data_IF_500021860986
#
_entry.id   IF_500021860986
#
_cell.length_a   1.000
_cell.length_b   1.000
_cell.length_c   1.000
_cell.angle_alpha   90.00
_cell.angle_beta   90.00
_cell.angle_gamma   90.00
#
_symmetry.space_group_name_H-M   'P 1'
#
loop_
_entity.id
_entity.type
_entity.pdbx_description
1 polymer ?
#
# COMPACT_ATOMS: atom_id res chain seq x y z
N UNK A 1 -3.52 -6.34 16.59
CA UNK A 1 -4.53 -7.59 16.22
C UNK A 1 -5.00 -7.69 14.92
N UNK A 2 -5.30 -6.69 13.95
CA UNK A 2 -5.55 -6.66 12.95
C UNK A 2 -4.74 -7.07 11.92
N UNK A 3 -3.46 -6.26 11.82
CA UNK A 3 -2.19 -7.37 11.01
C UNK A 3 -1.93 -8.61 11.71
N UNK A 4 -2.08 -9.38 12.66
CA UNK A 4 -2.67 -10.93 12.68
C UNK A 4 -3.61 -11.32 11.79
N UNK A 5 -4.33 -10.67 11.36
CA UNK A 5 -5.61 -10.77 10.91
C UNK A 5 -5.37 -11.20 9.14
N UNK A 6 -4.72 -10.07 8.72
CA UNK A 6 -4.22 -9.55 7.24
C UNK A 6 -2.85 -10.53 6.57
N UNK A 7 -2.20 -10.93 8.15
CA UNK A 7 -1.26 -12.10 8.02
C UNK A 7 -1.97 -13.59 7.73
N UNK A 8 -2.98 -13.73 8.26
CA UNK A 8 -3.74 -15.27 8.49
C UNK A 8 -4.47 -15.41 7.40
N UNK A 9 -5.32 -14.18 6.75
CA UNK A 9 -5.93 -14.27 5.57
C UNK A 9 -5.09 -14.38 4.25
N UNK A 10 -3.56 -13.91 4.17
CA UNK A 10 -2.52 -14.80 3.32
C UNK A 10 -1.92 -15.03 3.37
N UNK A 11 -1.73 -15.90 4.26
CA UNK A 11 -0.70 -17.77 4.73
C UNK A 11 -2.10 -18.60 4.79
N UNK A 12 -3.37 -18.32 5.57
CA UNK A 12 -3.83 -19.08 5.65
C UNK A 12 -5.17 -19.08 5.44
N UNK A 13 -5.69 -19.00 4.55
CA UNK A 13 -7.04 -17.97 4.42
C UNK A 13 -8.37 -18.80 5.11
N UNK A 14 -7.91 -19.95 5.40
CA UNK A 14 -8.30 -21.05 5.39
C UNK A 14 -8.53 -20.98 7.14
N UNK A 15 -8.25 -20.19 7.64
CA UNK A 15 -8.33 -19.77 9.01
C UNK A 15 -9.21 -18.86 9.40
N UNK A 16 -9.14 -17.80 8.37
CA UNK A 16 -10.64 -16.82 8.47
C UNK A 16 -11.53 -17.22 8.41
N UNK A 17 -11.58 -18.16 6.63
CA UNK A 17 -13.36 -18.80 6.83
C UNK A 17 -13.47 -19.72 8.15
N UNK A 18 -12.50 -20.45 8.71
CA UNK A 18 -13.00 -20.71 9.86
C UNK A 18 -13.42 -20.16 11.11
N UNK A 19 -12.55 -19.13 10.92
CA UNK A 19 -13.00 -17.84 12.33
C UNK A 19 -14.58 -16.93 12.16
N UNK A 20 -14.65 -16.90 10.42
CA UNK A 20 -15.65 -16.15 10.31
C UNK A 20 -17.33 -16.88 10.58
N UNK A 21 -17.01 -18.17 9.74
CA UNK A 21 -18.11 -19.55 10.28
C UNK A 21 -18.13 -19.77 11.72
N UNK A 22 -17.46 -20.29 12.56
CA UNK A 22 -17.21 -20.07 13.84
C UNK A 22 -17.99 -19.11 14.35
N UNK A 23 -17.57 -17.86 14.71
CA UNK A 23 -18.23 -16.54 14.81
C UNK A 23 -19.73 -16.37 14.47
N UNK A 24 -20.03 -16.86 13.54
CA UNK A 24 -21.87 -16.78 13.07
C UNK A 24 -22.25 -18.00 14.09
N UNK A 25 -21.46 -18.71 14.40
CA UNK A 25 -22.15 -19.83 14.97
C UNK A 25 -22.15 -19.63 16.19
N UNK A 26 -21.35 -19.24 17.07
CA UNK A 26 -21.45 -18.37 18.25
C UNK A 26 -22.30 -17.22 18.67
N UNK A 27 -22.25 -16.66 17.51
CA UNK A 27 -23.18 -15.22 17.55
C UNK A 27 -24.69 -15.64 17.47
N UNK A 28 -25.02 -16.63 17.14
CA UNK A 28 -26.60 -17.01 16.99
C UNK A 28 -27.35 -17.78 17.80
N UNK A 29 -26.34 -18.77 18.72
CA UNK A 29 -26.06 -19.17 20.11
C UNK A 29 -26.27 -17.95 21.10
N UNK A 30 -26.07 -17.03 21.04
CA UNK A 30 -25.67 -16.06 21.91
C UNK A 30 -26.98 -15.22 22.10
N UNK A 31 -27.77 -15.35 20.66
CA UNK A 31 -29.27 -14.63 20.74
C UNK A 31 -30.48 -16.05 21.08
N UNK A 32 -30.25 -17.22 20.36
CA UNK A 32 -31.35 -17.84 20.39
C UNK A 32 -30.80 -19.25 20.69
N UNK A 33 -30.22 -19.71 22.13
CA UNK A 33 -30.15 -20.87 22.56
C UNK A 33 -30.93 -21.38 23.68
N UNK A 34 -31.20 -22.68 23.02
CA UNK A 34 -30.71 -23.36 22.72
C UNK A 34 -30.97 -23.71 21.37
N UNK A 35 -29.87 -24.21 20.58
CA UNK A 35 -30.01 -24.56 18.81
C UNK A 35 -29.60 -26.06 18.79
N UNK A 36 -30.39 -26.44 17.85
CA UNK A 36 -29.96 -27.76 16.96
C UNK A 36 -28.61 -27.57 16.05
N UNK A 37 -28.12 -28.38 15.31
CA UNK A 37 -27.29 -28.37 14.61
C UNK A 37 -28.11 -27.86 13.27
N UNK A 38 -29.13 -28.50 12.73
CA UNK A 38 -29.47 -27.91 11.79
C UNK A 38 -30.22 -26.86 11.51
N UNK A 39 -30.73 -26.63 12.58
CA UNK A 39 -31.03 -25.05 12.75
C UNK A 39 -30.21 -23.54 12.82
N UNK A 40 -28.23 -24.17 13.40
CA UNK A 40 -27.47 -23.91 12.69
C UNK A 40 -27.39 -23.21 11.52
N UNK A 41 -27.22 -24.21 11.27
CA UNK A 41 -26.90 -24.91 9.29
C UNK A 41 -27.75 -23.87 8.60
N UNK A 42 -28.76 -23.95 9.03
CA UNK A 42 -29.86 -23.15 7.78
C UNK A 42 -29.71 -21.61 8.25
N UNK A 43 -29.59 -21.25 9.48
CA UNK A 43 -29.10 -19.72 9.81
C UNK A 43 -28.00 -19.18 9.42
N UNK A 44 -26.69 -20.13 8.89
CA UNK A 44 -25.59 -19.60 9.15
C UNK A 44 -24.97 -19.97 7.51
N UNK A 45 -25.84 -20.34 6.52
CA UNK A 45 -25.46 -20.75 5.55
C UNK A 45 -24.44 -21.95 5.20
N UNK A 46 -23.87 -22.66 6.60
CA UNK A 46 -22.83 -23.36 6.77
C UNK A 46 -23.47 -25.01 6.58
N UNK A 47 -22.77 -25.93 6.00
CA UNK A 47 -23.34 -27.31 5.39
C UNK A 47 -23.50 -28.62 6.83
N UNK A 48 -24.76 -28.79 7.31
CA UNK A 48 -24.50 -29.63 8.40
C UNK A 48 -23.43 -30.04 9.07
N UNK A 49 -22.64 -30.66 8.21
CA UNK A 49 -21.45 -31.43 8.12
C UNK A 49 -20.08 -30.70 8.70
N UNK A 50 -20.13 -29.58 8.58
CA UNK A 50 -19.13 -28.77 8.87
C UNK A 50 -19.44 -28.06 9.82
N UNK A 51 -20.69 -27.75 10.00
CA UNK A 51 -21.67 -27.05 11.58
C UNK A 51 -21.14 -28.07 12.66
N UNK A 52 -21.43 -29.55 12.34
CA UNK A 52 -20.89 -30.65 13.09
C UNK A 52 -19.54 -30.56 13.72
N UNK A 53 -19.05 -30.21 11.99
CA UNK A 53 -17.04 -30.15 13.14
C UNK A 53 -16.89 -29.07 13.76
N UNK A 54 -17.50 -27.34 13.33
CA UNK A 54 -17.22 -26.48 14.23
C UNK A 54 -17.80 -26.62 15.73
N UNK A 55 -18.42 -27.19 16.02
CA UNK A 55 -19.48 -27.43 16.89
C UNK A 55 -18.74 -28.43 17.90
N UNK A 56 -18.40 -29.22 17.24
CA UNK A 56 -17.38 -30.28 18.44
C UNK A 56 -16.03 -29.76 18.37
N UNK A 57 -15.79 -28.75 18.11
CA UNK A 57 -14.01 -28.44 18.06
C UNK A 57 -14.23 -27.07 18.97
N UNK A 58 -15.46 -26.33 18.67
CA UNK A 58 -15.82 -25.23 19.61
C UNK A 58 -16.40 -26.29 21.38
N UNK A 59 -16.68 -27.15 21.06
CA UNK A 59 -16.61 -27.90 22.24
C UNK A 59 -15.79 -28.42 23.27
N UNK A 60 -14.51 -28.75 22.00
CA UNK A 60 -13.73 -29.34 22.29
C UNK A 60 -12.58 -28.46 23.37
N UNK A 61 -13.04 -27.04 23.15
CA UNK A 61 -12.57 -25.88 23.25
C UNK A 61 -12.95 -25.25 24.62
N UNK A 62 -14.15 -25.55 24.95
CA UNK A 62 -14.77 -25.13 26.26
C UNK A 62 -15.54 -24.00 25.76
N UNK A 63 -16.25 -23.88 24.76
CA UNK A 63 -16.66 -22.49 23.84
C UNK A 63 -18.19 -22.84 23.95
N UNK A 64 -18.57 -24.14 23.83
CA UNK A 64 -20.33 -24.31 23.78
C UNK A 64 -20.35 -25.78 24.35
N UNK A 65 -21.86 -26.03 25.24
CA UNK A 65 -22.36 -27.24 25.75
C UNK A 65 -22.95 -27.96 24.96
N UNK A 66 -23.36 -29.03 24.73
CA UNK A 66 -23.99 -29.85 24.20
C UNK A 66 -25.04 -30.57 25.44
N UNK A 67 -26.25 -30.69 25.49
CA UNK A 67 -26.95 -31.49 25.96
C UNK A 67 -28.36 -31.48 24.86
N UNK A 68 -29.32 -32.36 25.92
CA UNK A 68 -30.90 -33.37 25.05
C UNK A 68 -31.14 -32.30 24.22
N UNK A 69 -31.56 -30.48 24.78
CA UNK A 69 -32.40 -29.89 24.21
C UNK A 69 -31.64 -28.95 23.07
N UNK A 70 -30.41 -28.63 22.89
CA UNK A 70 -28.99 -27.63 21.92
C UNK A 70 -28.19 -28.01 22.56
N UNK A 71 -27.67 -26.82 21.58
CA UNK A 71 -26.23 -26.62 21.64
C UNK A 71 -26.35 -25.56 22.48
N UNK A 72 -25.55 -24.52 23.63
CA UNK A 72 -25.72 -23.82 24.60
C UNK A 72 -23.95 -22.89 24.40
N UNK A 73 -24.42 -21.50 24.59
CA UNK A 73 -23.06 -21.03 24.81
C UNK A 73 -22.31 -21.98 26.23
N UNK A 74 -21.54 -21.83 26.46
CA UNK A 74 -20.56 -21.86 27.85
C UNK A 74 -20.75 -20.35 28.63
N UNK A 75 -20.05 -20.32 29.70
CA UNK A 75 -19.67 -18.73 30.34
C UNK A 75 -18.65 -18.04 29.45
N UNK A 76 -17.67 -19.20 28.82
CA UNK A 76 -16.65 -18.35 28.33
C UNK A 76 -16.94 -17.64 27.18
N UNK A 77 -17.63 -18.63 26.44
CA UNK A 77 -18.24 -18.39 24.89
C UNK A 77 -19.21 -17.63 25.07
N UNK A 78 -19.49 -16.91 25.76
CA UNK A 78 -20.52 -15.48 25.71
C UNK A 78 -19.82 -14.38 26.09
N UNK A 79 -18.64 -14.80 26.59
CA UNK A 79 -17.80 -13.13 27.35
C UNK A 79 -16.86 -13.08 25.60
N UNK A 80 -16.45 -14.20 24.67
CA UNK A 80 -15.07 -14.02 23.86
C UNK A 80 -16.36 -13.74 22.81
N UNK A 81 -17.49 -13.72 22.03
CA UNK A 81 -18.30 -13.31 21.23
C UNK A 81 -18.21 -11.97 20.89
N UNK A 82 -18.33 -11.12 21.91
CA UNK A 82 -18.68 -9.47 21.37
C UNK A 82 -17.12 -8.80 21.05
N UNK A 83 -15.84 -9.68 21.65
CA UNK A 83 -14.45 -9.77 21.23
C UNK A 83 -13.88 -9.97 20.14
N UNK A 84 -14.89 -11.24 19.41
CA UNK A 84 -14.78 -11.64 18.15
C UNK A 84 -15.22 -10.90 17.22
N UNK A 85 -16.65 -10.12 17.78
CA UNK A 85 -17.34 -9.87 16.97
C UNK A 85 -16.62 -8.16 16.77
N UNK A 86 -15.73 -7.25 17.48
CA UNK A 86 -15.47 -6.15 17.53
C UNK A 86 -14.26 -6.19 17.11
N UNK A 87 -13.22 -7.53 16.56
CA UNK A 87 -12.37 -7.57 15.83
C UNK A 87 -12.84 -7.85 13.96
N UNK A 88 -13.39 -8.53 13.96
CA UNK A 88 -14.15 -9.19 12.81
C UNK A 88 -14.43 -7.76 12.14
N UNK A 89 -15.08 -7.11 12.98
CA UNK A 89 -15.85 -5.85 12.26
C UNK A 89 -14.63 -4.67 12.29
N UNK A 90 -13.70 -4.27 12.86
CA UNK A 90 -12.45 -3.96 12.03
C UNK A 90 -12.12 -4.17 11.35
N UNK A 91 -11.97 -5.02 11.01
CA UNK A 91 -11.35 -6.25 9.80
C UNK A 91 -12.08 -6.14 8.42
N UNK A 92 -13.29 -6.05 8.59
CA UNK A 92 -14.07 -5.92 7.79
C UNK A 92 -14.35 -4.48 6.99
N UNK A 93 -14.14 -3.30 8.11
CA UNK A 93 -14.36 -2.30 7.56
C UNK A 93 -13.24 -1.36 7.49
N UNK A 94 -11.83 -2.26 7.53
CA UNK A 94 -11.00 -1.53 6.37
C UNK A 94 -10.88 -2.04 5.23
N UNK A 95 -11.24 -3.43 5.21
CA UNK A 95 -11.26 -4.04 3.41
C UNK A 95 -12.14 -3.03 2.84
N UNK A 96 -13.77 -2.79 3.31
CA UNK A 96 -14.61 -2.25 2.59
C UNK A 96 -13.88 -0.72 2.43
N UNK A 97 -12.92 -0.37 3.19
CA UNK A 97 -12.76 1.16 3.02
C UNK A 97 -11.64 0.93 1.89
N UNK A 98 -10.62 -0.27 2.14
CA UNK A 98 -9.90 -0.12 0.92
C UNK A 98 -10.34 -0.57 -0.98
N UNK A 99 -11.86 -0.72 -0.51
CA UNK A 99 -12.74 -1.14 -1.71
C UNK A 99 -12.95 0.07 -2.20
N UNK A 100 -13.65 0.95 -1.66
CA UNK A 100 -14.21 2.41 -1.60
C UNK A 100 -13.19 3.54 -2.17
N UNK A 101 -11.95 3.17 -1.72
CA UNK A 101 -10.93 4.26 -2.27
C UNK A 101 -10.30 3.59 -3.70
N UNK A 102 -10.17 2.31 -3.53
CA UNK A 102 -9.91 2.16 -5.14
C UNK A 102 -10.89 1.71 -5.99
N UNK A 103 -12.33 1.89 -5.88
CA UNK A 103 -12.90 2.60 -6.89
C UNK A 103 -13.15 4.01 -6.65
N UNK A 104 -13.11 5.19 -5.86
CA UNK A 104 -13.12 6.01 -5.83
C UNK A 104 -11.32 7.00 -6.91
N UNK A 105 -10.90 5.97 -6.69
CA UNK A 105 -9.54 6.41 -6.88
C UNK A 105 -9.69 5.79 -8.97
N UNK A 106 -10.42 4.80 -8.41
CA UNK A 106 -10.23 4.60 -10.33
C UNK A 106 -8.51 3.47 -10.26
N UNK A 107 -8.21 2.74 -9.27
CA UNK A 107 -6.78 1.94 -8.94
C UNK A 107 -6.81 0.51 -9.23
N UNK A 108 -5.55 0.17 -9.27
CA UNK A 108 -5.85 -1.79 -9.02
C UNK A 108 -6.05 -1.76 -7.69
N UNK A 109 -5.21 -1.63 -6.52
CA UNK A 109 -5.80 -2.13 -5.43
C UNK A 109 -5.37 -0.86 -4.19
N UNK A 110 -5.64 -1.27 -3.13
CA UNK A 110 -5.29 -0.18 -2.00
C UNK A 110 -5.16 -1.44 -1.09
N UNK A 111 -4.08 -1.34 -0.02
CA UNK A 111 -3.69 -1.87 1.15
C UNK A 111 -3.58 -0.59 2.52
N UNK A 112 -4.32 -0.85 3.24
CA UNK A 112 -4.18 -0.30 4.43
C UNK A 112 -3.59 -0.91 6.00
N UNK A 113 -2.41 -0.04 6.01
CA UNK A 113 -1.58 -0.80 7.43
C UNK A 113 -2.25 0.01 8.82
N UNK A 114 -1.79 -0.50 9.67
CA UNK A 114 -1.79 0.36 10.83
C UNK A 114 -1.02 0.85 11.64
N UNK A 115 -1.74 2.43 11.88
CA UNK A 115 -0.15 3.47 12.45
C UNK A 115 -0.59 3.33 13.67
N UNK A 116 0.77 2.54 13.69
CA UNK A 116 1.74 2.61 15.24
C UNK A 116 2.28 3.29 15.72
N UNK A 117 1.91 4.88 16.29
CA UNK A 117 3.11 5.35 16.74
C UNK A 117 4.07 5.61 16.03
N UNK A 118 5.84 5.26 16.55
CA UNK A 118 7.09 5.67 15.99
C UNK A 118 7.15 4.81 14.84
N UNK A 119 7.00 3.35 14.72
CA UNK A 119 6.80 2.79 13.65
C UNK A 119 6.01 2.70 12.36
N UNK A 120 5.53 3.44 12.54
CA UNK A 120 4.65 3.55 11.37
C UNK A 120 5.39 3.54 9.98
N UNK A 121 6.20 4.31 9.84
CA UNK A 121 7.48 4.26 8.50
C UNK A 121 7.66 3.02 8.29
N UNK A 122 8.17 2.15 8.86
CA UNK A 122 8.73 0.82 9.17
C UNK A 122 7.89 -0.34 8.97
N UNK A 123 6.39 0.15 9.19
CA UNK A 123 5.38 -0.85 8.71
C UNK A 123 4.77 -0.72 6.96
N UNK A 124 4.91 0.68 6.98
CA UNK A 124 4.38 0.80 5.08
C UNK A 124 5.74 0.26 4.73
N UNK A 125 6.97 0.54 4.91
CA UNK A 125 8.24 -0.34 4.32
C UNK A 125 8.30 -1.39 4.07
N UNK A 126 7.94 -2.13 5.55
CA UNK A 126 7.83 -3.72 5.31
C UNK A 126 6.54 -4.08 4.54
N UNK A 127 5.74 -3.96 4.57
CA UNK A 127 4.34 -3.94 3.65
C UNK A 127 4.52 -3.74 2.67
N UNK A 128 5.28 -2.87 1.65
CA UNK A 128 5.41 -2.42 0.69
C UNK A 128 6.54 -3.82 0.00
N UNK A 129 7.35 -3.57 1.40
CA UNK A 129 8.64 -4.83 0.68
C UNK A 129 7.96 -6.04 0.15
N UNK A 130 6.65 -6.40 0.83
CA UNK A 130 6.15 -7.95 0.67
C UNK A 130 5.70 -7.81 -0.26
N UNK A 131 4.88 -6.24 -0.93
CA UNK A 131 4.54 -6.70 -1.97
C UNK A 131 5.14 -6.48 -3.47
N UNK A 132 6.11 -5.68 -3.64
CA UNK A 132 7.30 -5.43 -4.29
C UNK A 132 8.06 -6.62 -5.02
N UNK A 133 8.53 -7.67 -3.55
CA UNK A 133 9.29 -8.67 -3.61
C UNK A 133 8.21 -9.95 -4.34
N UNK A 134 7.08 -9.61 -4.91
CA UNK A 134 5.81 -10.94 -5.42
C UNK A 134 6.30 -10.42 -6.81
N UNK A 135 6.62 -9.12 -7.12
CA UNK A 135 6.49 -8.71 -8.57
C UNK A 135 8.09 -8.72 -9.69
N UNK A 136 8.75 -8.84 -8.48
CA UNK A 136 10.55 -8.82 -8.95
C UNK A 136 10.71 -10.04 -9.63
N UNK A 137 11.11 -10.11 -10.82
CA UNK A 137 11.79 -11.22 -11.39
C UNK A 137 13.35 -11.10 -12.05
N UNK A 138 13.98 -11.89 -12.62
CA UNK A 138 15.48 -12.13 -12.62
C UNK A 138 15.49 -11.26 -14.11
N UNK A 139 14.66 -11.11 -14.68
CA UNK A 139 14.58 -10.25 -15.83
C UNK A 139 14.23 -8.59 -15.52
N UNK A 140 13.76 -8.49 -14.29
CA UNK A 140 13.13 -7.58 -13.93
C UNK A 140 13.64 -5.97 -13.91
N UNK A 141 13.48 -4.75 -14.69
CA UNK A 141 13.75 -3.55 -14.52
C UNK A 141 13.48 -3.04 -13.22
N UNK A 142 13.88 -2.80 -11.48
CA UNK A 142 12.72 -1.74 -11.10
C UNK A 142 13.29 -0.60 -10.76
N UNK A 143 12.71 0.64 -10.96
CA UNK A 143 12.49 2.07 -10.72
C UNK A 143 11.98 2.04 -9.43
N UNK A 144 13.06 2.77 -8.50
CA UNK A 144 12.46 3.42 -7.24
C UNK A 144 12.83 4.75 -6.97
N UNK A 145 11.80 5.70 -6.12
CA UNK A 145 12.17 7.09 -6.03
C UNK A 145 13.00 7.09 -4.61
N UNK A 146 13.36 8.15 -4.67
CA UNK A 146 13.97 8.77 -3.44
C UNK A 146 12.73 8.78 -2.15
N UNK A 147 13.23 8.89 -0.84
CA UNK A 147 12.49 9.81 0.01
C UNK A 147 12.38 8.68 1.16
N UNK A 148 12.42 9.04 2.38
CA UNK A 148 11.62 7.71 3.72
C UNK A 148 11.43 6.81 3.91
N UNK A 149 10.11 6.87 3.45
CA UNK A 149 9.21 5.49 2.84
C UNK A 149 10.02 4.83 2.35
N UNK A 150 10.56 5.05 0.99
CA UNK A 150 11.23 4.07 -0.31
C UNK A 150 12.81 3.31 0.92
N UNK A 151 13.44 4.58 1.36
CA UNK A 151 14.32 3.86 2.19
C UNK A 151 13.83 2.74 3.39
N UNK A 152 13.17 3.14 4.20
CA UNK A 152 12.61 2.05 4.84
C UNK A 152 11.74 1.01 4.30
N UNK A 153 11.56 0.95 3.31
CA UNK A 153 11.19 -0.68 2.26
C UNK A 153 12.23 -0.94 1.77
N UNK A 154 13.52 -0.60 1.25
CA UNK A 154 14.53 -1.43 1.00
C UNK A 154 15.56 -1.45 2.40
N UNK A 155 15.04 -1.39 3.20
CA UNK A 155 15.65 -1.66 4.33
C UNK A 155 14.90 -3.06 4.87
N UNK A 156 13.55 -3.10 4.94
CA UNK A 156 12.88 -4.42 5.23
C UNK A 156 12.53 -5.23 4.21
N UNK A 157 13.64 -4.86 2.94
CA UNK A 157 13.23 -5.87 1.65
C UNK A 157 14.64 -7.22 2.08
N UNK A 158 13.27 -8.49 1.90
CA UNK A 158 13.95 -9.47 2.40
C UNK A 158 15.13 -10.24 1.49
N UNK A 159 16.29 -10.47 1.73
CA UNK A 159 17.30 -10.96 1.29
C UNK A 159 16.39 -12.05 0.33
N UNK A 160 16.54 -12.92 -1.33
CA UNK A 160 16.17 -13.31 -2.30
C UNK A 160 17.50 -13.19 -3.28
N UNK A 161 17.70 -14.73 -3.65
CA UNK A 161 18.27 -14.47 -5.30
C UNK A 161 17.92 -14.77 -6.20
N UNK A 162 17.74 -13.27 -6.65
CA UNK A 162 17.39 -12.86 -7.87
C UNK A 162 18.32 -12.17 -8.55
N UNK A 163 17.97 -11.13 -10.04
CA UNK A 163 19.18 -11.13 -10.87
C UNK A 163 18.84 -9.50 -11.34
N UNK A 164 17.61 -8.88 -10.80
CA UNK A 164 16.87 -7.76 -11.18
C UNK A 164 17.87 -6.66 -11.91
N UNK A 165 17.53 -5.50 -12.62
CA UNK A 165 18.19 -4.20 -12.83
C UNK A 165 17.57 -3.22 -12.23
N UNK A 166 18.05 -3.18 -10.78
CA UNK A 166 17.36 -1.72 -10.16
C UNK A 166 18.06 -0.20 -10.59
N UNK A 167 17.11 0.81 -10.49
CA UNK A 167 17.35 1.72 -11.31
C UNK A 167 16.92 3.13 -10.30
N UNK A 168 17.27 4.00 -10.03
CA UNK A 168 16.58 5.21 -9.73
C UNK A 168 15.55 5.56 -10.77
N UNK A 169 14.47 5.90 -9.95
CA UNK A 169 12.77 6.12 -11.47
C UNK A 169 13.20 7.72 -11.79
N UNK A 170 14.36 8.57 -11.06
CA UNK A 170 14.81 9.99 -11.05
C UNK A 170 16.02 10.30 -10.88
N UNK A 171 16.22 11.58 -11.12
CA UNK A 171 17.94 12.45 -10.68
C UNK A 171 17.55 12.83 -8.87
N UNK A 172 19.09 12.35 -8.39
CA UNK A 172 18.43 13.08 -7.05
C UNK A 172 18.44 14.00 -6.71
N UNK A 173 17.67 13.89 -5.23
CA UNK A 173 16.64 14.86 -4.54
C UNK A 173 16.78 14.97 -3.25
N UNK A 174 16.97 16.30 -2.56
CA UNK A 174 17.09 16.28 -0.78
C UNK A 174 18.74 16.30 -0.45
N UNK A 175 19.23 16.68 0.41
CA UNK A 175 20.22 16.51 1.02
C UNK A 175 20.28 15.22 2.05
N UNK A 176 19.81 14.11 2.37
CA UNK A 176 19.49 13.28 3.33
C UNK A 176 20.24 11.59 2.09
N UNK A 177 21.62 11.51 2.19
CA UNK A 177 22.32 10.68 1.28
C UNK A 177 21.43 9.36 1.00
N UNK A 178 20.99 8.58 2.66
CA UNK A 178 19.94 7.96 2.61
C UNK A 178 18.79 7.49 2.21
N UNK A 179 18.34 9.03 1.52
CA UNK A 179 16.90 8.63 1.08
C UNK A 179 17.40 9.52 -0.27
N UNK A 180 18.22 9.58 -1.03
CA UNK A 180 18.50 9.37 -2.45
C UNK A 180 18.24 8.07 -2.91
N UNK A 181 17.60 8.34 -4.23
CA UNK A 181 17.30 6.89 -5.14
C UNK A 181 18.44 6.03 -5.38
N UNK A 182 19.41 6.79 -6.23
CA UNK A 182 20.66 6.07 -6.04
C UNK A 182 20.90 5.18 -4.88
N UNK A 183 20.67 5.38 -3.72
CA UNK A 183 21.49 4.54 -2.61
C UNK A 183 20.16 3.61 -2.28
N UNK A 184 18.74 4.24 -2.65
CA UNK A 184 18.25 3.07 -2.26
C UNK A 184 17.79 1.73 -3.00
N UNK A 185 17.70 2.13 -4.46
CA UNK A 185 18.33 1.28 -5.50
C UNK A 185 19.63 0.28 -5.81
N UNK A 186 20.80 0.90 -5.09
CA UNK A 186 21.80 0.11 -4.79
C UNK A 186 21.41 -0.87 -3.04
N UNK A 187 20.88 -0.33 -2.65
CA UNK A 187 20.27 -1.70 -1.28
C UNK A 187 19.77 -2.62 -2.16
N UNK A 188 18.37 -2.20 -2.88
CA UNK A 188 17.59 -2.70 -3.14
C UNK A 188 18.17 -4.38 -4.16
N UNK A 189 18.72 -3.86 -4.66
CA UNK A 189 20.03 -4.80 -5.82
C UNK A 189 20.54 -5.57 -4.90
N UNK A 190 21.23 -5.27 -4.04
CA UNK A 190 21.87 -5.94 -3.07
C UNK A 190 21.26 -7.06 -2.21
N UNK A 191 20.13 -6.68 -2.17
CA UNK A 191 19.16 -7.20 -1.23
C UNK A 191 18.65 -9.04 -2.21
N UNK A 192 18.20 -8.27 -3.45
CA UNK A 192 18.26 -9.16 -4.42
C UNK A 192 19.51 -10.02 -5.26
N UNK A 193 20.33 -9.98 -4.67
CA UNK A 193 21.77 -10.65 -5.40
C UNK A 193 21.63 -9.57 -7.09
N UNK A 194 20.99 -8.52 -7.58
CA UNK A 194 20.99 -7.88 -8.89
C UNK A 194 21.82 -6.99 -9.13
N UNK A 195 22.05 -6.42 -10.12
CA UNK A 195 23.02 -5.04 -10.48
C UNK A 195 21.64 -3.91 -10.18
N UNK A 196 22.38 -2.81 -10.00
CA UNK A 196 21.81 -1.91 -10.41
C UNK A 196 22.53 -0.75 -11.34
N UNK A 197 22.61 0.28 -11.58
CA UNK A 197 22.94 1.89 -12.28
C UNK A 197 22.05 2.98 -11.83
N UNK A 198 23.56 3.88 -11.63
CA UNK A 198 22.92 5.27 -10.94
C UNK A 198 23.07 6.23 -12.14
N UNK A 199 21.72 7.17 -11.53
CA UNK A 199 21.84 8.54 -12.56
C UNK A 199 22.29 9.74 -11.58
N UNK A 200 23.54 10.34 -12.17
CA UNK A 200 24.36 10.96 -11.33
C UNK A 200 24.12 12.75 -12.46
N UNK A 201 22.78 12.95 -12.28
CA UNK A 201 22.15 14.31 -12.75
C UNK A 201 21.15 15.10 -11.25
N UNK A 202 21.75 16.15 -11.33
CA UNK A 202 20.25 16.59 -10.41
C UNK A 202 18.82 17.24 -11.33
N UNK A 203 17.69 17.12 -9.96
CA UNK A 203 16.20 17.20 -10.64
C UNK A 203 16.54 18.71 -11.13
N UNK A 204 15.69 18.93 -12.37
CA UNK A 204 14.75 20.28 -12.50
C UNK A 204 16.35 21.70 -13.72
N UNK A 205 16.54 20.39 -14.45
CA UNK A 205 17.78 20.63 -15.45
C UNK A 205 17.06 21.50 -16.50
N UNK A 206 17.51 22.58 -17.09
CA UNK A 206 17.00 22.80 -18.74
C UNK A 206 16.75 21.91 -19.50
N UNK A 207 15.79 22.53 -20.25
CA UNK A 207 15.22 21.09 -21.39
C UNK A 207 16.31 21.02 -21.99
N UNK A 208 16.73 22.31 -22.69
CA UNK A 208 17.82 22.33 -23.69
C UNK A 208 19.48 21.20 -23.07
N UNK A 209 19.54 21.71 -21.73
CA UNK A 209 20.89 21.01 -21.46
C UNK A 209 20.07 19.36 -20.76
N UNK A 210 19.34 18.79 -20.91
CA UNK A 210 18.44 17.75 -20.53
C UNK A 210 18.93 16.69 -22.03
N UNK A 211 18.20 17.68 -23.28
CA UNK A 211 18.33 17.14 -24.75
C UNK A 211 19.65 16.91 -24.77
N UNK A 212 20.66 17.84 -24.75
CA UNK A 212 22.01 17.55 -24.62
C UNK A 212 22.85 16.68 -24.14
N UNK A 213 22.50 16.37 -23.15
CA UNK A 213 23.00 15.57 -22.41
C UNK A 213 22.23 13.89 -22.57
N UNK A 214 21.14 13.69 -22.84
CA UNK A 214 20.51 12.02 -23.43
C UNK A 214 20.91 11.97 -24.99
N UNK A 215 21.48 13.11 -25.56
CA UNK A 215 21.67 12.81 -27.19
C UNK A 215 23.32 12.58 -27.07
N UNK A 216 24.40 13.51 -26.04
CA UNK A 216 25.42 13.25 -26.64
C UNK A 216 26.48 11.92 -25.68
N UNK A 217 25.96 12.05 -24.15
CA UNK A 217 26.71 11.23 -23.67
C UNK A 217 25.87 10.00 -23.07
N UNK A 218 26.73 8.72 -23.97
CA UNK A 218 26.56 7.36 -24.14
C UNK A 218 25.64 6.80 -22.75
N UNK A 219 26.09 6.96 -21.75
CA UNK A 219 25.90 6.64 -20.36
C UNK A 219 24.53 7.13 -19.98
N UNK A 220 24.57 8.41 -19.98
CA UNK A 220 22.98 9.19 -20.23
C UNK A 220 21.81 8.52 -20.88
N UNK A 221 22.26 8.25 -22.00
CA UNK A 221 21.13 7.59 -22.87
C UNK A 221 21.26 6.51 -22.32
N UNK A 222 21.63 5.78 -22.06
CA UNK A 222 21.74 3.94 -21.64
C UNK A 222 20.69 4.11 -20.52
N UNK A 223 21.14 4.41 -19.29
CA UNK A 223 20.02 4.33 -18.32
C UNK A 223 18.88 5.42 -18.62
N UNK A 224 18.88 6.26 -19.58
CA UNK A 224 17.35 6.80 -19.77
C UNK A 224 16.32 5.58 -20.24
N UNK A 225 17.61 5.28 -21.76
CA UNK A 225 16.56 4.14 -22.09
C UNK A 225 16.36 2.81 -21.11
N UNK A 226 16.97 2.33 -19.89
CA UNK A 226 16.56 1.72 -19.10
C UNK A 226 15.30 1.99 -18.39
N UNK A 227 15.49 2.95 -17.79
CA UNK A 227 14.31 3.49 -16.92
C UNK A 227 13.00 3.37 -17.74
N UNK A 228 13.05 3.82 -18.83
CA UNK A 228 11.70 3.85 -19.93
C UNK A 228 11.37 2.41 -20.12
N UNK A 229 12.51 1.41 -19.60
CA UNK A 229 12.01 -0.27 -19.91
C UNK A 229 11.81 -0.77 -18.32
N UNK A 230 11.40 0.11 -17.69
CA UNK A 230 10.84 -0.34 -16.31
C UNK A 230 9.70 -1.14 -15.71
N UNK A 231 9.77 -2.42 -15.35
CA UNK A 231 8.39 -3.40 -15.33
C UNK A 231 8.11 -3.20 -13.75
N UNK A 232 8.54 -2.79 -12.70
CA UNK A 232 8.33 -2.53 -11.52
C UNK A 232 8.36 -1.12 -11.21
N UNK A 233 7.54 0.01 -10.91
CA UNK A 233 7.83 1.01 -10.15
C UNK A 233 7.10 1.01 -9.22
N UNK A 234 8.17 1.75 -7.97
CA UNK A 234 7.82 2.25 -7.02
C UNK A 234 8.08 3.18 -5.81
N UNK A 235 7.30 3.74 -5.71
CA UNK A 235 7.93 5.43 -5.62
C UNK A 235 7.16 6.18 -4.32
N UNK A 236 7.40 6.86 -3.94
CA UNK A 236 6.72 7.82 -2.60
C UNK A 236 5.73 9.04 -3.08
N UNK A 237 4.43 9.34 -2.33
CA UNK A 237 4.42 10.83 -2.63
C UNK A 237 4.08 11.66 -1.17
N UNK A 238 4.67 13.05 -1.80
CA UNK A 238 4.83 14.40 -1.18
C UNK A 238 3.73 15.37 -1.11
N UNK A 239 3.64 16.29 0.05
CA UNK A 239 2.72 17.04 0.04
C UNK A 239 3.66 18.39 -1.26
N UNK A 240 2.56 18.91 -2.48
CA UNK A 240 3.42 19.47 -2.90
C UNK A 240 4.05 21.19 -2.46
N UNK A 241 3.93 21.27 -1.71
CA UNK A 241 4.85 22.68 -1.33
C UNK A 241 5.94 22.52 -0.17
N UNK A 242 5.51 21.53 0.37
CA UNK A 242 6.94 20.72 0.96
C UNK A 242 8.02 20.39 0.05
N UNK A 243 7.55 19.29 -0.82
CA UNK A 243 8.54 18.74 -2.09
C UNK A 243 8.91 20.27 -2.84
N UNK A 244 8.67 21.10 -2.80
CA UNK A 244 8.83 22.34 -3.43
C UNK A 244 10.33 23.15 -3.14
N UNK A 245 10.43 22.40 -1.39
CA UNK A 245 11.16 23.77 -0.34
C UNK A 245 12.23 22.41 -0.50
N UNK A 246 11.75 21.23 -0.83
CA UNK A 246 12.91 20.01 -0.88
C UNK A 246 13.68 20.20 -1.89
N UNK A 247 13.07 20.86 -3.56
CA UNK A 247 14.07 20.57 -4.41
C UNK A 247 14.11 22.11 -5.08
N UNK A 248 13.96 22.94 -3.96
CA UNK A 248 14.24 24.47 -3.67
C UNK A 248 13.72 24.77 -5.43
N UNK A 249 12.87 24.86 -5.41
CA UNK A 249 11.99 25.41 -7.01
C UNK A 249 11.80 26.46 -6.58
N UNK A 250 12.30 27.53 -8.01
CA UNK A 250 11.72 29.15 -7.83
C UNK A 250 10.59 30.13 -7.27
N UNK A 251 10.88 31.16 -6.86
CA UNK A 251 9.40 31.26 -5.95
C UNK A 251 8.13 31.59 -7.17
N UNK A 252 8.75 31.79 -8.15
CA UNK A 252 7.68 32.39 -9.21
C UNK A 252 7.10 31.12 -9.67
N UNK A 253 7.62 29.97 -9.61
CA UNK A 253 6.61 28.03 -9.97
C UNK A 253 6.13 28.22 -8.77
N UNK A 254 6.42 28.59 -7.78
CA UNK A 254 5.88 28.06 -6.14
C UNK A 254 4.56 28.92 -6.02
N UNK A 255 4.79 30.06 -6.31
CA UNK A 255 3.14 30.87 -7.09
C UNK A 255 2.27 30.91 -7.72
N UNK A 256 2.94 29.44 -9.21
CA UNK A 256 2.20 29.10 -10.16
C UNK A 256 1.71 27.55 -9.25
N UNK A 257 2.36 26.91 -8.19
CA UNK A 257 1.72 26.07 -7.40
C UNK A 257 0.69 26.36 -6.60
N UNK A 258 0.54 27.24 -5.74
CA UNK A 258 -0.04 27.73 -4.92
C UNK A 258 -1.22 28.04 -5.98
N UNK A 259 -1.19 29.21 -7.31
CA UNK A 259 -2.31 29.69 -8.00
C UNK A 259 -3.57 28.23 -8.42
N UNK A 260 -2.74 27.26 -8.60
CA UNK A 260 -3.22 25.80 -9.33
C UNK A 260 -3.47 25.15 -8.45
N UNK A 261 -3.89 25.35 -6.96
CA UNK A 261 -4.17 24.21 -6.26
C UNK A 261 -3.40 23.23 -6.25
N UNK A 262 -2.13 23.28 -6.39
CA UNK A 262 -1.14 21.79 -6.08
C UNK A 262 -0.92 21.27 -4.81
N UNK A 263 -1.45 20.25 -4.53
CA UNK A 263 -1.39 19.52 -3.04
C UNK A 263 -0.68 18.71 -3.48
N UNK A 264 -0.44 17.57 -4.31
CA UNK A 264 0.49 16.67 -4.35
C UNK A 264 1.60 16.54 -5.22
N UNK A 265 2.75 15.70 -5.01
CA UNK A 265 3.84 16.01 -5.63
C UNK A 265 4.25 13.86 -5.76
N UNK A 266 4.57 13.58 -6.62
CA UNK A 266 5.18 12.42 -7.11
C UNK A 266 5.88 12.38 -8.28
N UNK A 267 7.07 11.84 -8.73
CA UNK A 267 8.09 11.82 -9.71
C UNK A 267 8.06 12.98 -10.52
N UNK A 268 8.77 14.36 -9.64
CA UNK A 268 8.89 15.82 -10.35
C UNK A 268 7.56 16.26 -10.61
N UNK A 269 5.92 15.56 -10.75
CA UNK A 269 4.40 16.14 -11.10
C UNK A 269 4.11 16.35 -10.19
N UNK A 270 3.51 18.20 -10.05
CA UNK A 270 3.00 18.62 -8.64
C UNK A 270 1.70 18.41 -9.46
N UNK A 271 0.57 18.15 -8.55
CA UNK A 271 -0.71 17.69 -9.07
C UNK A 271 -1.79 18.55 -8.26
N UNK A 272 -2.79 18.85 -8.76
CA UNK A 272 -4.40 19.84 -8.10
C UNK A 272 -5.02 18.39 -7.55
N UNK A 273 -6.05 18.40 -6.66
CA UNK A 273 -6.63 17.42 -5.83
C UNK A 273 -7.48 16.92 -7.32
N UNK A 274 -7.89 17.19 -7.87
CA UNK A 274 -8.78 16.87 -9.43
C UNK A 274 -7.81 15.84 -10.20
N UNK A 275 -6.50 15.77 -10.25
CA UNK A 275 -5.04 15.15 -10.88
C UNK A 275 -4.83 15.58 -11.98
N UNK A 276 -5.06 16.88 -12.38
CA UNK A 276 -4.35 17.70 -13.06
C UNK A 276 -3.11 17.85 -12.78
N UNK A 277 -1.80 18.08 -13.77
CA UNK A 277 -0.96 18.36 -13.38
C UNK A 277 -0.94 19.96 -13.68
N UNK A 278 -0.12 20.28 -12.52
CA UNK A 278 -0.17 21.99 -12.03
C UNK A 278 1.19 22.54 -12.85
N UNK A 279 2.25 21.73 -12.42
CA UNK A 279 3.72 21.82 -13.30
C UNK A 279 4.78 20.27 -13.25
N UNK A 280 5.58 20.63 -13.87
CA UNK A 280 6.35 19.19 -14.37
C UNK A 280 7.60 19.91 -14.02
N UNK A 281 8.44 19.27 -13.28
CA UNK A 281 10.12 19.41 -13.82
C UNK A 281 10.38 18.68 -14.48
N UNK A 282 11.82 19.17 -15.19
CA UNK A 282 12.34 18.90 -16.35
C UNK A 282 13.39 18.33 -15.54
N UNK A 283 13.61 16.61 -16.12
CA UNK A 283 14.55 15.78 -15.49
C UNK A 283 14.63 14.63 -16.84
N UNK A 284 15.72 13.69 -16.56
CA UNK A 284 15.77 12.39 -16.96
C UNK A 284 15.05 11.72 -15.30
N UNK A 285 14.33 10.72 -16.02
CA UNK A 285 13.20 10.06 -14.74
C UNK A 285 11.67 9.45 -15.74
N UNK A 286 11.18 8.92 -14.60
CA UNK A 286 9.92 8.47 -14.91
C UNK A 286 9.01 9.71 -14.73
N UNK A 287 7.80 10.19 -15.23
CA UNK A 287 6.61 10.75 -14.95
C UNK A 287 5.58 10.34 -15.12
N UNK A 288 4.48 10.84 -14.61
CA UNK A 288 3.57 9.87 -13.88
C UNK A 288 2.89 9.20 -15.23
N UNK A 289 3.08 10.22 -16.52
CA UNK A 289 2.57 9.63 -17.61
C UNK A 289 3.07 8.88 -18.43
N UNK A 290 4.32 8.00 -17.56
CA UNK A 290 4.80 6.55 -18.29
C UNK A 290 4.51 5.94 -17.49
N UNK A 291 3.62 5.81 -16.41
CA UNK A 291 2.78 4.87 -15.40
C UNK A 291 1.93 3.97 -16.43
N UNK A 292 1.36 4.30 -16.78
CA UNK A 292 0.31 3.36 -17.93
C UNK A 292 0.77 2.34 -19.13
N UNK A 293 2.91 2.82 -19.28
CA UNK A 293 3.30 1.14 -19.70
C UNK A 293 3.92 0.42 -18.82
N UNK A 294 4.22 0.49 -18.16
CA UNK A 294 4.58 -0.40 -16.27
C UNK A 294 3.56 -1.29 -16.45
N UNK A 295 4.22 -2.11 -16.35
CA UNK A 295 3.42 -3.25 -15.51
C UNK A 295 3.24 -3.66 -13.89
N UNK A 296 3.50 -3.15 -13.20
CA UNK A 296 3.71 -3.22 -11.78
C UNK A 296 4.10 -1.61 -11.14
N UNK A 297 2.90 -0.79 -10.46
CA UNK A 297 3.40 0.40 -9.72
C UNK A 297 2.71 0.18 -8.60
N UNK A 298 3.69 0.83 -7.49
CA UNK A 298 3.13 0.03 -6.07
C UNK A 298 3.41 2.47 -5.68
N UNK A 299 2.74 2.83 -5.63
CA UNK A 299 2.38 4.08 -4.67
C UNK A 299 2.34 3.83 -2.98
N UNK A 300 3.65 4.64 -2.14
CA UNK A 300 3.50 4.25 -0.93
C UNK A 300 3.69 5.66 0.01
N UNK A 301 3.05 6.11 0.67
CA UNK A 301 2.87 6.94 1.54
C UNK A 301 1.49 6.79 2.40
N UNK A 302 2.00 7.94 3.40
CA UNK A 302 1.31 7.70 4.90
C UNK A 302 1.50 8.84 5.14
N UNK A 303 0.47 8.94 6.43
CA UNK A 303 -0.19 10.41 7.25
C UNK A 303 -1.29 10.82 7.24
N UNK A 304 -2.35 11.12 7.81
CA UNK A 304 -3.55 12.14 7.62
C UNK A 304 -3.49 13.66 6.88
N UNK A 305 -2.37 14.11 7.09
CA UNK A 305 -2.18 15.43 6.79
C UNK A 305 -1.05 15.07 4.91
N UNK A 306 -1.13 13.65 4.51
CA UNK A 306 -1.17 13.60 3.29
C UNK A 306 -2.20 13.09 2.78
N UNK A 307 -3.31 12.89 3.05
CA UNK A 307 -4.52 12.60 2.19
C UNK A 307 -4.97 13.50 1.06
N UNK A 308 -4.79 14.36 1.14
CA UNK A 308 -4.72 15.45 -0.15
C UNK A 308 -3.71 14.71 -1.78
N UNK A 309 -2.72 15.16 -0.67
CA UNK A 309 -1.47 14.94 -1.97
C UNK A 309 -1.59 13.30 -2.16
N UNK A 310 -1.71 12.32 -1.95
CA UNK A 310 -2.21 11.13 -2.02
C UNK A 310 -3.58 10.53 -2.99
N UNK A 311 -4.39 11.89 -2.72
CA UNK A 311 -5.76 11.77 -4.06
C UNK A 311 -5.44 12.16 -5.17
N UNK A 312 -4.70 13.48 -4.48
CA UNK A 312 -3.98 14.58 -5.94
C UNK A 312 -3.07 13.41 -7.09
N UNK A 313 -2.31 12.73 -6.66
CA UNK A 313 -1.19 12.27 -7.30
C UNK A 313 -1.40 10.89 -8.03
N UNK A 314 -2.51 10.22 -7.12
CA UNK A 314 -3.14 8.48 -7.56
C UNK A 314 -4.55 8.80 -8.29
N UNK A 315 -4.93 9.88 -8.43
CA UNK A 315 -6.23 10.61 -9.80
C UNK A 315 -5.04 10.97 -11.01
N UNK A 316 -4.22 11.40 -10.94
CA UNK A 316 -3.31 11.37 -11.69
C UNK A 316 -2.90 10.41 -12.60
N UNK A 317 -2.62 9.24 -11.42
CA UNK A 317 -2.12 7.77 -12.13
C UNK A 317 -3.04 6.71 -12.52
N UNK A 318 -4.06 7.08 -12.10
CA UNK A 318 -5.19 5.94 -12.84
C UNK A 318 -4.76 4.69 -12.70
N UNK A 319 -4.12 4.11 -12.10
CA UNK A 319 -3.20 2.80 -12.34
C UNK A 319 -2.46 2.54 -10.88
N UNK A 320 -2.04 1.14 -10.48
CA UNK A 320 -1.30 0.45 -9.21
C UNK A 320 -2.06 0.41 -8.49
N UNK A 321 -0.93 -0.23 -6.99
CA UNK A 321 -1.30 -0.32 -5.74
C UNK A 321 -0.94 0.64 -5.00
N UNK A 322 -1.99 1.05 -4.16
CA UNK A 322 -1.77 2.15 -3.16
C UNK A 322 -1.19 1.57 -1.69
N UNK A 323 -0.12 1.96 -1.14
CA UNK A 323 -0.25 1.23 0.13
C UNK A 323 -0.28 2.33 1.37
N UNK A 324 -1.01 2.56 2.05
CA UNK A 324 -1.38 3.44 3.02
C UNK A 324 -1.43 3.51 4.56
N UNK A 325 -1.59 4.07 5.52
CA UNK A 325 -1.68 3.92 6.78
C UNK A 325 -3.10 4.33 7.18
N UNK A 326 -4.16 3.67 8.40
CA UNK A 326 -5.19 3.79 8.45
C UNK A 326 -5.39 5.30 9.07
N UNK A 327 -4.45 6.31 9.20
CA UNK A 327 -4.74 8.09 9.46
C UNK A 327 -4.89 8.28 8.06
N UNK A 328 -3.79 7.68 6.87
CA UNK A 328 -3.93 8.11 5.92
C UNK A 328 -5.39 7.83 5.53
N UNK A 329 -5.89 6.94 4.99
CA UNK A 329 -7.23 6.15 4.72
C UNK A 329 -8.34 7.30 5.82
N UNK A 330 -8.22 7.29 6.53
CA UNK A 330 -9.31 7.67 7.46
C UNK A 330 -9.44 9.90 6.25
N UNK A 331 -7.81 9.96 6.50
CA UNK A 331 -8.25 11.52 5.73
C UNK A 331 -8.56 11.22 4.38
N UNK A 332 -8.18 10.43 4.01
CA UNK A 332 -8.96 10.36 2.29
C UNK A 332 -10.29 10.03 2.30
N UNK A 333 -10.69 9.52 2.96
CA UNK A 333 -12.19 8.97 3.12
C UNK A 333 -13.22 10.22 3.77
N UNK A 334 -12.59 11.07 4.13
CA UNK A 334 -13.26 12.31 4.72
C UNK A 334 -13.01 13.43 3.43
N UNK A 335 -12.30 13.51 2.48
CA UNK A 335 -11.92 13.98 1.56
C UNK A 335 -12.87 13.72 0.54
N UNK A 336 -12.94 12.43 -0.01
CA UNK A 336 -13.64 12.04 -0.67
C UNK A 336 -15.15 11.95 -0.77
N UNK A 337 -15.60 12.33 0.88
CA UNK A 337 -17.22 12.22 1.43
C UNK A 337 -17.37 10.74 1.39
N UNK A 338 -16.37 9.69 1.58
CA UNK A 338 -17.22 8.07 1.76
C UNK A 338 -17.60 7.99 2.87
N UNK A 339 -18.33 7.52 3.02
CA UNK A 339 -19.33 7.27 4.64
C UNK A 339 -18.92 6.20 5.88
N UNK A 340 -18.50 7.53 6.53
CA UNK A 340 -18.20 6.47 8.03
C UNK A 340 -18.63 5.05 7.94
N UNK A 341 -18.52 3.90 8.34
CA UNK A 341 -18.57 2.63 8.12
C UNK A 341 -19.24 2.17 10.16
#
# INVERSE_FOLDING_TARGET
>A
MNELLMVCERIAPELMTVLKDRYKLLSHLAYEEPLGRRSLSLATDISERAVRSHVDALRGNGLVEISKPGIYLSAEGRELVPKLRGILYEYERVGELEQQLKQALHIDDVIITPSEGTLMLKRLGFTAAKVVQRMVTDKSVVAVSGGSTMAAMADEMPSSVLHPVVVPARGGVGEVVEYQANVIASVLAERWHGSYKMLHLPDGLSKDSLDMLVTLEPQIKEISELIHRTDVLVFGIGQALHMADVRHIPEGVRRQLVDGDAVGEALGQYCSMDGSIVYATNNIGLSLRDIVNITHVVAVAGGFDKASAIISVMRSCKKGILIIDDQAAEGMRQLLNIPAL
#
